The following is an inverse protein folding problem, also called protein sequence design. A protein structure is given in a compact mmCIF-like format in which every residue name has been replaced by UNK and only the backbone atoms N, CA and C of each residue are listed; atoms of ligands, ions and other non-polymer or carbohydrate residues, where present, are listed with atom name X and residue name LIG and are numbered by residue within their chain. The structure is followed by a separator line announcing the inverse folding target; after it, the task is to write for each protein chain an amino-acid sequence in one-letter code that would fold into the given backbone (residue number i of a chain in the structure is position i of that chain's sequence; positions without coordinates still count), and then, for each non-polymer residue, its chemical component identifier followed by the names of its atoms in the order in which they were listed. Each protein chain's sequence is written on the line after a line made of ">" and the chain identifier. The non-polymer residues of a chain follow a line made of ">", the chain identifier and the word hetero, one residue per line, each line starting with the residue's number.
data_IF_193009052249
#
_entry.id   IF_193009052249
#
_cell.length_a   1.000
_cell.length_b   1.000
_cell.length_c   1.000
_cell.angle_alpha   90.00
_cell.angle_beta   90.00
_cell.angle_gamma   90.00
#
_symmetry.space_group_name_H-M   'P 1'
#
loop_
_entity.id
_entity.type
_entity.pdbx_description
1 polymer ?
#
# COMPACT_ATOMS: atom_id res chain seq x y z
N UNK A 1 -45.05 -25.07 -50.65
CA UNK A 1 -42.89 -24.67 -50.88
C UNK A 1 -42.87 -23.76 -49.79
N UNK A 2 -41.67 -24.74 -49.20
CA UNK A 2 -40.67 -24.20 -48.24
C UNK A 2 -39.62 -23.47 -49.08
N UNK A 3 -39.68 -22.07 -48.59
CA UNK A 3 -38.23 -20.96 -49.78
C UNK A 3 -37.69 -20.71 -48.37
N UNK A 4 -36.12 -20.81 -47.69
CA UNK A 4 -34.97 -19.96 -46.87
C UNK A 4 -35.54 -18.87 -45.71
N UNK A 5 -34.55 -19.91 -44.54
CA UNK A 5 -34.73 -19.13 -43.74
C UNK A 5 -33.16 -18.91 -43.91
N UNK A 6 -32.74 -17.90 -42.97
CA UNK A 6 -31.72 -17.20 -42.61
C UNK A 6 -30.50 -16.36 -42.60
N UNK A 7 -31.07 -15.20 -41.48
CA UNK A 7 -30.58 -14.01 -41.14
C UNK A 7 -29.39 -14.59 -40.24
N UNK A 8 -28.43 -14.97 -40.39
CA UNK A 8 -27.28 -15.13 -39.12
C UNK A 8 -26.84 -13.23 -38.99
N UNK A 9 -27.77 -12.38 -37.48
CA UNK A 9 -27.16 -12.09 -36.97
C UNK A 9 -25.79 -12.20 -36.07
N UNK A 10 -24.22 -12.21 -36.36
CA UNK A 10 -23.22 -12.21 -35.70
C UNK A 10 -23.15 -10.82 -34.96
N UNK A 11 -23.70 -10.99 -33.85
CA UNK A 11 -23.41 -10.10 -32.88
C UNK A 11 -22.07 -10.50 -31.94
N UNK A 12 -21.30 -9.33 -32.59
CA UNK A 12 -19.46 -9.57 -32.13
C UNK A 12 -19.87 -8.26 -30.73
N UNK A 13 -20.62 -9.35 -29.84
CA UNK A 13 -20.06 -8.20 -28.52
C UNK A 13 -18.59 -8.56 -27.94
N UNK A 14 -17.96 -7.79 -28.14
CA UNK A 14 -16.87 -6.75 -28.48
C UNK A 14 -16.79 -6.81 -26.22
N UNK A 15 -16.36 -7.72 -25.68
CA UNK A 15 -16.35 -7.89 -24.26
C UNK A 15 -15.17 -6.89 -23.87
N UNK A 16 -15.91 -5.34 -23.33
CA UNK A 16 -14.43 -4.98 -23.20
C UNK A 16 -13.86 -5.13 -21.64
N UNK A 17 -13.32 -5.85 -21.61
CA UNK A 17 -12.17 -6.25 -20.33
C UNK A 17 -11.98 -4.81 -19.82
N UNK A 18 -12.51 -4.50 -19.43
CA UNK A 18 -11.74 -3.54 -18.49
C UNK A 18 -10.53 -3.65 -18.09
N UNK A 19 -9.26 -2.99 -18.63
CA UNK A 19 -8.36 -3.49 -18.18
C UNK A 19 -8.16 -3.05 -16.37
N UNK A 20 -7.80 -4.94 -16.28
CA UNK A 20 -7.39 -5.14 -14.83
C UNK A 20 -6.00 -4.40 -13.93
N UNK A 21 -6.30 -3.39 -14.07
CA UNK A 21 -5.58 -2.02 -13.65
C UNK A 21 -4.74 -2.61 -11.89
N UNK A 22 -4.01 -3.66 -11.96
CA UNK A 22 -3.55 -3.96 -10.77
C UNK A 22 -3.39 -3.09 -9.81
N UNK A 23 -4.72 -2.74 -9.07
CA UNK A 23 -5.15 -1.42 -8.48
C UNK A 23 -4.21 -1.48 -7.16
N UNK A 24 -3.19 -0.37 -7.15
CA UNK A 24 -2.34 -0.69 -6.02
C UNK A 24 -2.38 -0.27 -4.47
N UNK A 25 -3.34 -1.47 -4.07
CA UNK A 25 -3.83 -1.51 -3.45
C UNK A 25 -2.74 -1.66 -1.89
N UNK A 26 -1.56 -1.35 -2.13
CA UNK A 26 -0.77 -1.79 -0.59
C UNK A 26 0.40 -0.19 -1.19
N UNK A 27 1.30 -0.02 -0.15
CA UNK A 27 2.34 0.71 0.29
C UNK A 27 3.01 0.35 0.68
N UNK A 28 4.66 0.63 0.35
CA UNK A 28 6.03 0.14 0.77
C UNK A 28 6.33 1.26 2.00
N UNK A 29 6.60 1.65 3.06
CA UNK A 29 6.72 2.35 3.85
C UNK A 29 8.22 2.13 4.77
N UNK A 30 9.39 3.12 4.13
CA UNK A 30 10.47 3.14 5.32
C UNK A 30 10.92 4.27 5.63
N UNK A 31 11.17 4.29 7.27
CA UNK A 31 11.80 5.39 7.48
C UNK A 31 13.13 4.31 8.28
N UNK A 32 13.96 5.47 7.93
CA UNK A 32 15.41 4.91 8.90
C UNK A 32 16.39 6.22 8.66
N UNK A 33 17.62 6.35 8.86
CA UNK A 33 18.27 7.05 8.96
C UNK A 33 19.93 7.01 8.10
N UNK A 34 20.59 8.46 7.59
CA UNK A 34 21.39 8.37 6.44
C UNK A 34 22.67 9.16 7.02
N UNK A 35 23.06 7.85 8.62
CA UNK A 35 24.28 8.31 8.75
C UNK A 35 24.49 8.85 10.56
N UNK A 36 23.10 9.75 10.75
CA UNK A 36 22.95 9.89 11.63
C UNK A 36 22.33 9.62 13.27
N UNK A 37 21.36 10.27 14.04
CA UNK A 37 20.79 9.81 14.69
C UNK A 37 18.79 9.77 14.45
N UNK A 38 18.41 8.49 14.65
CA UNK A 38 16.75 8.74 13.51
C UNK A 38 16.29 9.44 14.96
N UNK A 39 15.15 10.08 14.08
CA UNK A 39 13.84 10.93 14.39
C UNK A 39 12.73 10.15 14.77
N UNK A 40 13.01 9.72 16.17
CA UNK A 40 12.14 8.60 16.83
C UNK A 40 11.01 9.85 17.34
N UNK A 41 10.69 10.93 17.59
CA UNK A 41 9.32 11.01 16.84
C UNK A 41 8.43 11.26 15.87
N UNK A 42 9.19 11.09 15.04
CA UNK A 42 8.85 10.64 13.52
C UNK A 42 8.42 9.22 13.58
N UNK A 43 9.34 8.41 13.87
CA UNK A 43 9.42 7.25 13.70
C UNK A 43 8.07 6.77 14.78
N UNK A 44 8.24 7.57 16.01
CA UNK A 44 6.26 7.60 16.71
C UNK A 44 5.07 7.55 15.91
N UNK A 45 5.09 8.65 15.07
CA UNK A 45 4.17 8.94 14.40
C UNK A 45 3.87 8.37 13.23
N UNK A 46 4.65 7.66 12.30
CA UNK A 46 4.29 6.74 11.32
C UNK A 46 3.48 5.35 11.79
N UNK A 47 4.23 4.97 13.22
CA UNK A 47 3.61 3.60 14.19
C UNK A 47 2.39 3.83 14.57
N UNK A 48 2.21 5.29 14.27
CA UNK A 48 0.58 5.63 15.38
C UNK A 48 -0.31 5.47 13.69
N UNK A 49 -0.06 6.47 12.40
CA UNK A 49 -0.73 6.51 11.88
C UNK A 49 -1.18 5.13 10.99
N UNK A 50 0.17 4.37 11.19
CA UNK A 50 -0.55 2.81 10.55
C UNK A 50 -1.35 2.04 11.61
N UNK A 51 -1.05 2.26 12.88
CA UNK A 51 -1.78 1.79 14.05
C UNK A 51 -3.20 2.35 13.90
N UNK A 52 -3.90 3.07 13.69
CA UNK A 52 -4.84 3.71 12.75
C UNK A 52 -5.85 3.44 11.76
N UNK A 53 -4.87 2.85 11.21
CA UNK A 53 -5.07 2.67 9.77
C UNK A 53 -5.55 1.52 9.91
N UNK A 54 -5.14 0.11 10.87
CA UNK A 54 -5.32 -0.95 11.12
C UNK A 54 -6.55 -1.20 11.96
N UNK A 55 -6.83 -0.08 12.96
CA UNK A 55 -7.66 -0.05 14.02
C UNK A 55 -8.99 0.37 13.47
N UNK A 56 -9.30 1.12 12.59
CA UNK A 56 -10.11 1.68 11.58
C UNK A 56 -10.49 0.59 10.48
N UNK A 57 -9.61 0.04 10.53
CA UNK A 57 -10.04 -1.13 8.83
C UNK A 57 -10.13 -0.46 7.79
N UNK A 58 -8.64 0.31 7.88
CA UNK A 58 -7.91 1.21 6.71
C UNK A 58 -7.33 0.11 5.57
N UNK A 59 -6.20 -0.12 6.80
CA UNK A 59 -5.31 -1.45 6.43
C UNK A 59 -5.57 -3.25 6.84
N UNK A 60 -5.67 -4.04 6.34
CA UNK A 60 -6.56 -5.00 6.48
C UNK A 60 -5.14 -6.13 6.69
N UNK A 61 -3.79 -5.57 5.70
CA UNK A 61 -2.98 -6.44 6.29
C UNK A 61 -1.79 -5.48 6.23
N UNK A 62 -1.16 -5.62 7.57
CA UNK A 62 0.32 -4.59 7.46
C UNK A 62 1.43 -6.15 7.67
N UNK A 63 2.47 -5.83 6.77
CA UNK A 63 3.82 -6.85 7.19
C UNK A 63 5.12 -5.93 7.78
N UNK A 64 5.46 -6.05 8.61
CA UNK A 64 6.94 -5.47 8.91
C UNK A 64 8.21 -6.50 8.65
N UNK A 65 8.70 -5.91 7.56
CA UNK A 65 9.78 -6.63 6.97
C UNK A 65 11.16 -6.07 7.77
N UNK A 66 11.42 -5.19 8.23
CA UNK A 66 12.56 -4.79 9.42
C UNK A 66 11.77 -3.94 10.43
N UNK A 67 12.35 -3.89 11.68
CA UNK A 67 13.76 -4.81 12.28
C UNK A 67 12.18 -5.88 12.80
N UNK A 68 12.50 -6.76 12.08
CA UNK A 68 11.78 -8.69 12.60
C UNK A 68 12.01 -8.45 13.95
N UNK A 69 11.03 -9.54 14.47
CA UNK A 69 10.83 -10.05 16.35
C UNK A 69 12.34 -11.11 16.24
N UNK A 70 13.50 -10.63 17.36
CA UNK A 70 14.23 -11.36 17.54
C UNK A 70 15.44 -11.14 16.79
N UNK A 71 15.30 -10.04 15.98
CA UNK A 71 16.55 -9.77 14.91
C UNK A 71 17.19 -8.47 15.58
N UNK A 72 18.30 -8.44 15.41
CA UNK A 72 19.34 -6.96 15.95
C UNK A 72 18.44 -6.00 14.99
N UNK A 73 18.27 -4.70 16.45
CA UNK A 73 17.59 -3.82 15.38
C UNK A 73 18.63 -2.66 15.06
N UNK A 74 18.71 -2.43 13.47
CA UNK A 74 19.78 -1.94 13.14
C UNK A 74 20.39 -0.71 13.85
N UNK A 75 21.63 -0.60 13.43
CA UNK A 75 22.13 0.46 14.12
C UNK A 75 21.66 2.30 14.18
N UNK A 76 21.31 2.45 12.68
CA UNK A 76 20.78 3.68 12.50
C UNK A 76 18.86 2.94 12.86
N UNK A 77 18.27 2.27 12.69
CA UNK A 77 17.14 2.22 13.76
C UNK A 77 16.14 2.16 12.67
N UNK A 78 14.75 2.29 12.77
CA UNK A 78 13.90 2.65 11.86
C UNK A 78 12.75 1.71 11.51
N UNK A 79 12.12 1.97 10.31
CA UNK A 79 10.92 0.73 9.69
C UNK A 79 11.23 0.54 8.75
N UNK A 80 10.75 -1.17 8.21
CA UNK A 80 10.47 -1.35 6.69
C UNK A 80 9.22 -2.00 6.80
N UNK A 81 8.16 -1.78 6.17
CA UNK A 81 6.96 -2.32 6.00
C UNK A 81 6.11 -2.12 5.08
N UNK A 82 5.28 -2.88 5.10
CA UNK A 82 3.92 -2.86 3.90
C UNK A 82 3.04 -3.03 4.53
N UNK A 83 1.45 -1.83 4.02
CA UNK A 83 0.35 -1.70 4.51
C UNK A 83 -0.68 -1.81 3.15
N UNK A 84 -1.42 -3.00 3.17
CA UNK A 84 -2.27 -2.71 2.12
C UNK A 84 -3.89 -2.85 2.18
N UNK A 85 -4.19 -2.20 1.89
CA UNK A 85 -5.86 -1.47 1.93
C UNK A 85 -6.98 -2.56 1.72
N UNK A 86 -7.83 -1.95 3.07
CA UNK A 86 -8.84 -2.88 3.64
C UNK A 86 -9.74 -3.51 2.42
N UNK A 87 -10.27 -4.73 2.17
CA UNK A 87 -11.17 -5.09 1.43
C UNK A 87 -12.38 -4.04 1.23
N UNK A 88 -12.94 -3.85 2.03
CA UNK A 88 -14.36 -2.55 1.34
C UNK A 88 -13.95 -1.54 1.52
N UNK A 89 -12.63 -1.05 1.66
CA UNK A 89 -11.98 0.49 1.84
C UNK A 89 -12.28 0.99 0.32
N UNK A 90 -12.37 2.10 -0.04
CA UNK A 90 -12.15 2.75 -1.25
C UNK A 90 -10.58 3.68 -1.47
N UNK A 91 -10.07 3.57 -2.71
CA UNK A 91 -8.77 4.71 -3.03
C UNK A 91 -8.94 5.79 -2.75
N UNK A 92 -10.08 6.56 -2.16
CA UNK A 92 -10.17 7.85 -1.23
C UNK A 92 -9.45 7.78 0.06
N UNK A 93 -9.74 6.85 0.31
CA UNK A 93 -9.61 6.92 1.93
C UNK A 93 -8.29 5.64 2.49
N UNK A 94 -8.22 4.94 1.06
CA UNK A 94 -6.59 4.68 1.60
C UNK A 94 -5.26 5.66 0.86
N UNK A 95 -5.74 6.20 0.06
CA UNK A 95 -5.24 7.48 -0.35
C UNK A 95 -4.82 8.48 0.63
N UNK A 96 -6.09 8.54 0.89
CA UNK A 96 -6.00 9.59 2.83
C UNK A 96 -4.85 9.52 3.52
N UNK A 97 -4.95 8.18 3.88
CA UNK A 97 -3.87 7.59 4.54
C UNK A 97 -2.50 7.70 4.25
N UNK A 98 -2.06 7.08 2.91
CA UNK A 98 -1.04 7.23 2.36
C UNK A 98 -0.57 9.07 2.24
N UNK A 99 -1.42 10.44 2.10
CA UNK A 99 -0.83 11.15 2.47
C UNK A 99 -0.83 11.94 4.14
N UNK A 100 -1.65 11.25 4.80
CA UNK A 100 -1.31 11.51 6.05
C UNK A 100 0.35 11.13 6.57
N UNK A 101 0.83 9.72 5.93
CA UNK A 101 2.18 9.22 6.43
C UNK A 101 3.20 10.03 5.15
N UNK A 102 2.97 10.58 3.87
CA UNK A 102 3.46 11.65 3.17
C UNK A 102 3.92 13.08 3.98
N UNK A 103 2.75 13.28 5.00
CA UNK A 103 2.86 14.54 5.59
C UNK A 103 3.99 14.71 6.59
N UNK A 104 4.00 13.43 7.05
CA UNK A 104 5.06 13.33 8.08
C UNK A 104 6.99 14.18 6.96
N UNK A 105 7.34 15.05 8.24
CA UNK A 105 8.44 16.19 7.64
C UNK A 105 9.49 15.17 9.02
N UNK A 106 10.06 14.53 8.58
CA UNK A 106 11.30 14.08 9.53
C UNK A 106 12.66 15.10 9.54
N UNK A 107 12.93 15.08 10.77
CA UNK A 107 14.26 16.08 10.89
C UNK A 107 15.57 15.46 9.77
N UNK A 108 16.17 16.58 9.57
CA UNK A 108 17.30 16.21 8.19
C UNK A 108 18.25 14.94 9.41
N UNK A 109 18.91 14.13 8.06
CA UNK A 109 19.03 13.25 8.29
C UNK A 109 18.53 11.99 8.63
N UNK A 110 17.19 11.61 8.65
CA UNK A 110 16.36 10.96 8.58
C UNK A 110 15.75 10.60 7.64
N UNK A 111 15.09 9.88 6.68
CA UNK A 111 14.52 9.83 5.42
C UNK A 111 13.21 8.95 6.14
N UNK A 112 11.65 9.27 5.22
CA UNK A 112 10.62 8.25 5.38
C UNK A 112 10.34 8.28 3.59
N UNK A 113 10.52 6.99 3.01
CA UNK A 113 9.74 6.73 2.13
C UNK A 113 8.30 5.95 2.15
N UNK A 114 7.66 6.29 1.32
CA UNK A 114 6.15 5.86 0.97
C UNK A 114 6.08 5.80 -0.77
N UNK A 115 5.50 4.28 -1.17
CA UNK A 115 6.16 3.83 -2.28
C UNK A 115 5.02 3.12 -2.68
N UNK A 116 4.11 3.40 -3.54
CA UNK A 116 2.62 2.27 -3.90
C UNK A 116 3.29 1.22 -4.34
N UNK A 117 2.78 -0.01 -3.98
CA UNK A 117 2.55 -1.30 -4.77
C UNK A 117 1.50 -2.31 -4.86
N UNK A 118 1.90 -3.61 -5.64
CA UNK A 118 0.32 -3.81 -6.13
C UNK A 118 0.21 -4.49 -5.09
N UNK A 119 0.65 -5.29 -3.81
CA UNK A 119 0.73 -6.29 -2.76
C UNK A 119 1.44 -6.59 -1.82
N UNK A 120 0.89 -6.28 -0.67
CA UNK A 120 2.25 -6.92 0.56
C UNK A 120 2.81 -8.39 0.03
N UNK A 121 3.91 -8.32 0.22
CA UNK A 121 4.63 -9.61 -0.08
C UNK A 121 4.83 -9.99 1.15
N UNK A 122 4.70 -11.72 1.60
CA UNK A 122 5.59 -12.38 2.66
C UNK A 122 7.50 -12.41 1.71
N UNK A 123 8.38 -12.11 2.10
CA UNK A 123 9.56 -11.77 1.88
C UNK A 123 10.24 -13.18 3.14
#
# INVERSE_FOLDING_TARGET
>A
MKKLTSLMIIGAILSMSAPAYAESRAVNISIGSIGGALDNAALRTVRQIIGFGVGTGTVDKFIVYSPRNGSPIPIEGGLSACAEAGFSITDARFNAFIQQLRSITPRSGTFLNVEPTASCKLS
#
